data_IF_282326524469
#
_entry.id   IF_282326524469
#
_cell.length_a   1.000
_cell.length_b   1.000
_cell.length_c   1.000
_cell.angle_alpha   90.00
_cell.angle_beta   90.00
_cell.angle_gamma   90.00
#
_symmetry.space_group_name_H-M   'P 1'
#
loop_
_entity.id
_entity.type
_entity.pdbx_description
1 polymer ?
#
# COMPACT_ATOMS: atom_id res chain seq x y z
N UNK A 1 -27.36 4.95 -34.49
CA UNK A 1 -25.84 5.07 -32.97
C UNK A 1 -25.78 4.18 -32.97
N UNK A 2 -24.41 4.44 -32.28
CA UNK A 2 -23.96 3.38 -30.68
C UNK A 2 -23.88 4.35 -29.82
N UNK A 3 -24.01 3.50 -28.51
CA UNK A 3 -24.11 3.40 -27.50
C UNK A 3 -23.22 3.21 -26.44
N UNK A 4 -22.73 3.56 -25.46
CA UNK A 4 -21.24 3.26 -24.30
C UNK A 4 -21.94 2.14 -23.81
N UNK A 5 -21.08 1.44 -23.28
CA UNK A 5 -21.51 0.38 -22.13
C UNK A 5 -20.96 0.65 -20.84
N UNK A 6 -21.72 0.28 -19.85
CA UNK A 6 -21.16 0.63 -18.41
C UNK A 6 -20.31 -0.73 -18.20
N UNK A 7 -19.01 -0.45 -18.24
CA UNK A 7 -18.46 -1.62 -17.65
C UNK A 7 -17.87 -1.73 -15.96
N UNK A 8 -18.11 -2.44 -15.42
CA UNK A 8 -17.57 -2.55 -13.77
C UNK A 8 -15.92 -2.34 -13.65
N UNK A 9 -15.84 -1.63 -12.69
CA UNK A 9 -14.69 -0.81 -12.49
C UNK A 9 -13.45 -0.18 -13.25
N UNK A 10 -13.98 0.24 -14.73
CA UNK A 10 -13.84 1.48 -15.30
C UNK A 10 -14.86 2.82 -15.77
N UNK A 11 -14.38 3.84 -15.89
CA UNK A 11 -14.93 4.89 -16.40
C UNK A 11 -14.51 5.02 -17.82
N UNK A 12 -16.09 6.03 -18.43
CA UNK A 12 -15.70 6.11 -20.34
C UNK A 12 -15.03 7.12 -19.99
N UNK A 13 -14.01 7.08 -21.21
CA UNK A 13 -13.51 8.10 -21.40
C UNK A 13 -13.98 9.04 -22.39
N UNK A 14 -13.84 8.22 -23.49
CA UNK A 14 -14.11 9.01 -24.82
C UNK A 14 -14.62 7.72 -25.86
N UNK A 15 -15.20 8.59 -26.89
CA UNK A 15 -15.54 7.82 -27.89
C UNK A 15 -14.78 8.42 -29.80
N UNK A 16 -14.14 7.66 -30.18
CA UNK A 16 -14.32 8.04 -31.66
C UNK A 16 -14.40 7.21 -33.07
N UNK A 17 -14.74 7.54 -34.22
CA UNK A 17 -15.35 8.58 -34.08
C UNK A 17 -16.84 8.89 -33.45
N UNK A 18 -17.22 10.24 -33.31
CA UNK A 18 -18.34 10.83 -32.55
C UNK A 18 -19.51 9.59 -33.05
N UNK A 19 -19.97 8.78 -32.41
CA UNK A 19 -21.55 8.03 -32.33
C UNK A 19 -22.53 8.79 -33.22
N UNK A 20 -22.85 10.26 -32.87
CA UNK A 20 -23.39 10.51 -32.92
C UNK A 20 -22.58 11.58 -34.74
N UNK A 21 -22.80 11.21 -35.57
CA UNK A 21 -22.49 12.04 -37.14
C UNK A 21 -22.81 10.98 -38.40
N UNK A 22 -23.19 12.15 -39.39
CA UNK A 22 -23.46 11.83 -40.78
C UNK A 22 -22.97 10.53 -41.15
N UNK A 23 -23.81 9.76 -40.78
CA UNK A 23 -23.54 7.83 -41.76
C UNK A 23 -22.91 8.06 -42.95
N UNK A 24 -21.86 8.38 -43.46
CA UNK A 24 -21.12 7.69 -44.90
C UNK A 24 -21.29 6.76 -45.74
N UNK A 25 -21.24 5.97 -46.17
CA UNK A 25 -21.08 5.11 -47.29
C UNK A 25 -20.12 4.05 -47.08
N UNK A 26 -20.13 3.27 -46.73
CA UNK A 26 -19.15 2.05 -46.18
C UNK A 26 -18.93 1.89 -44.51
N UNK A 27 -19.05 0.55 -44.24
CA UNK A 27 -18.15 0.13 -42.83
C UNK A 27 -17.90 1.33 -42.03
N UNK A 28 -18.24 1.27 -40.94
CA UNK A 28 -17.42 2.48 -40.14
C UNK A 28 -17.81 1.53 -38.64
N UNK A 29 -15.90 1.88 -38.29
CA UNK A 29 -16.08 1.11 -36.66
C UNK A 29 -16.18 2.83 -35.89
N UNK A 30 -16.61 2.37 -34.59
CA UNK A 30 -16.81 3.23 -33.46
C UNK A 30 -16.07 2.52 -32.37
N UNK A 31 -14.88 3.21 -31.76
CA UNK A 31 -14.26 3.00 -30.92
C UNK A 31 -14.35 3.66 -29.43
N UNK A 32 -14.86 2.96 -28.32
CA UNK A 32 -15.05 3.71 -26.90
C UNK A 32 -13.76 3.15 -25.72
N UNK A 33 -13.41 4.08 -25.38
CA UNK A 33 -12.20 4.06 -24.72
C UNK A 33 -12.48 4.18 -23.13
N UNK A 34 -11.73 3.50 -22.32
CA UNK A 34 -12.27 3.55 -20.70
C UNK A 34 -11.14 3.24 -20.17
N UNK A 35 -10.77 4.13 -19.03
CA UNK A 35 -10.01 4.23 -17.75
C UNK A 35 -10.36 3.60 -16.95
N UNK A 36 -9.29 2.52 -15.99
CA UNK A 36 -9.75 1.85 -15.23
C UNK A 36 -10.16 2.83 -13.73
N UNK A 37 -11.10 2.96 -13.07
CA UNK A 37 -11.44 3.75 -12.04
C UNK A 37 -10.40 4.00 -10.85
N UNK A 38 -10.29 5.03 -10.05
CA UNK A 38 -9.52 5.21 -9.04
C UNK A 38 -9.69 5.10 -7.61
N UNK A 39 -9.74 4.60 -6.77
CA UNK A 39 -10.29 4.03 -5.54
C UNK A 39 -9.47 4.40 -4.15
N UNK A 40 -9.59 3.79 -3.24
CA UNK A 40 -8.80 4.21 -1.88
C UNK A 40 -7.56 3.48 -1.76
N UNK A 41 -6.78 4.45 -1.18
CA UNK A 41 -5.56 3.64 -1.21
C UNK A 41 -5.09 2.47 -0.10
N UNK A 42 -4.04 2.28 0.38
CA UNK A 42 -3.21 1.15 1.05
C UNK A 42 -2.18 1.40 1.85
N UNK A 43 -2.48 1.76 2.88
CA UNK A 43 -0.80 2.47 3.61
C UNK A 43 -0.15 1.63 4.37
N UNK A 44 0.78 0.88 4.39
CA UNK A 44 1.74 -0.25 5.37
C UNK A 44 2.33 0.62 6.40
N UNK A 45 2.16 0.27 7.86
CA UNK A 45 2.75 0.89 8.99
C UNK A 45 3.77 -0.07 9.32
N UNK A 46 4.79 0.26 10.25
CA UNK A 46 5.54 -1.15 10.70
C UNK A 46 6.30 0.11 12.14
N UNK A 47 5.18 -0.63 12.94
CA UNK A 47 5.41 -0.24 14.31
C UNK A 47 5.62 -0.84 15.46
N UNK A 48 6.20 -0.68 16.55
CA UNK A 48 6.81 -1.42 17.93
C UNK A 48 5.87 -1.88 18.71
N UNK A 49 5.65 -3.58 18.68
CA UNK A 49 4.57 -3.94 19.30
C UNK A 49 3.95 -3.50 20.62
N UNK A 50 2.86 -3.84 20.93
CA UNK A 50 2.38 -2.83 22.40
C UNK A 50 2.17 -1.16 22.56
N UNK A 51 3.45 -0.97 21.96
CA UNK A 51 3.29 1.17 22.10
C UNK A 51 3.01 1.74 20.66
N UNK A 52 2.91 1.12 19.67
CA UNK A 52 2.38 1.45 18.41
C UNK A 52 3.39 2.42 18.12
N UNK A 53 4.67 2.47 18.80
CA UNK A 53 5.86 2.91 17.95
C UNK A 53 6.40 3.38 16.68
N UNK A 54 6.23 4.19 15.58
CA UNK A 54 6.43 4.35 14.17
C UNK A 54 7.83 4.09 14.31
N UNK A 55 8.51 2.69 13.41
CA UNK A 55 9.52 2.09 13.46
C UNK A 55 10.29 2.74 11.82
N UNK A 56 9.85 2.63 11.24
CA UNK A 56 10.17 3.19 9.78
C UNK A 56 8.45 4.06 9.07
N UNK A 57 8.91 5.17 8.29
CA UNK A 57 8.48 5.55 7.28
C UNK A 57 7.26 4.58 6.35
N UNK A 58 5.26 4.96 6.67
CA UNK A 58 4.72 4.41 6.34
C UNK A 58 4.63 3.75 4.91
N UNK A 59 4.24 3.12 3.93
CA UNK A 59 4.70 2.81 2.52
C UNK A 59 3.22 2.97 2.11
N UNK A 60 3.03 4.32 1.07
CA UNK A 60 1.44 4.09 0.43
C UNK A 60 1.43 3.32 -0.86
N UNK A 61 0.72 2.66 -1.34
CA UNK A 61 0.22 2.36 -2.24
C UNK A 61 -1.25 2.98 -2.81
N UNK A 62 -1.05 3.45 -4.09
CA UNK A 62 -1.78 4.25 -4.94
C UNK A 62 -3.43 3.58 -5.33
N UNK A 63 -4.48 3.59 -5.12
CA UNK A 63 -5.11 3.13 -5.43
C UNK A 63 -5.94 3.60 -6.75
N UNK A 64 -4.89 4.62 -7.53
CA UNK A 64 -5.15 5.05 -8.58
C UNK A 64 -5.52 3.73 -9.91
N UNK A 65 -6.50 3.69 -10.63
CA UNK A 65 -6.65 2.36 -11.46
C UNK A 65 -6.53 1.51 -10.96
N UNK A 66 -6.95 1.15 -9.81
CA UNK A 66 -7.04 -0.31 -8.77
C UNK A 66 -8.63 -0.62 -8.29
N UNK A 67 -9.71 -0.01 -8.98
CA UNK A 67 -10.76 -0.94 -8.46
C UNK A 67 -10.88 -2.39 -9.28
N UNK A 68 -11.28 -3.57 -8.03
CA UNK A 68 -11.36 -4.43 -8.39
C UNK A 68 -10.02 -5.27 -8.17
N UNK A 69 -8.85 -4.83 -8.30
CA UNK A 69 -7.87 -5.34 -7.96
C UNK A 69 -7.37 -5.32 -6.58
N UNK A 70 -6.48 -6.88 -6.29
CA UNK A 70 -6.10 -6.98 -5.18
C UNK A 70 -5.06 -6.76 -4.60
N UNK A 71 -4.50 -6.61 -3.68
CA UNK A 71 -3.44 -5.90 -3.12
C UNK A 71 -2.72 -7.02 -2.38
N UNK A 72 -1.09 -6.87 -2.29
CA UNK A 72 -0.10 -7.26 -0.99
C UNK A 72 1.02 -7.40 -0.50
N UNK A 73 1.03 -7.08 0.87
CA UNK A 73 2.55 -6.48 1.22
C UNK A 73 3.30 -7.09 1.65
N UNK A 74 4.10 -7.00 1.98
CA UNK A 74 5.27 -7.34 2.88
C UNK A 74 6.15 -6.64 3.92
N UNK A 75 6.35 -7.67 4.63
CA UNK A 75 7.20 -6.71 5.97
C UNK A 75 8.18 -5.97 5.32
N UNK A 76 8.91 -5.11 6.10
CA UNK A 76 10.62 -4.62 5.87
C UNK A 76 11.23 -5.41 7.01
N UNK A 77 12.39 -5.49 6.63
CA UNK A 77 13.74 -5.48 7.51
C UNK A 77 13.79 -4.20 7.83
N UNK A 78 14.01 -4.54 9.24
CA UNK A 78 14.93 -2.69 10.38
C UNK A 78 15.32 -3.18 11.00
N UNK A 79 16.52 -2.95 11.19
CA UNK A 79 17.46 -3.26 11.96
C UNK A 79 17.15 -2.92 13.69
N UNK A 80 17.72 -4.27 14.04
CA UNK A 80 17.52 -4.24 15.51
C UNK A 80 15.99 -4.62 15.91
N UNK A 81 15.08 -4.70 15.13
CA UNK A 81 13.89 -5.76 15.79
C UNK A 81 13.72 -6.46 14.44
N UNK A 82 13.10 -7.49 15.30
CA UNK A 82 12.42 -8.78 14.36
C UNK A 82 10.56 -8.52 14.48
N UNK A 83 10.08 -9.24 13.30
CA UNK A 83 8.79 -8.84 13.01
C UNK A 83 7.76 -10.13 14.13
N UNK A 84 6.84 -9.58 14.43
CA UNK A 84 5.78 -10.55 15.25
C UNK A 84 4.89 -10.76 14.89
N UNK A 85 4.02 -10.00 14.26
CA UNK A 85 2.08 -9.98 13.54
C UNK A 85 2.56 -9.49 12.28
N UNK A 86 2.24 -10.43 11.47
CA UNK A 86 1.75 -10.13 9.94
C UNK A 86 0.42 -9.83 10.25
N UNK A 87 -0.16 -9.08 9.82
CA UNK A 87 -1.92 -8.25 10.00
C UNK A 87 -2.65 -9.47 9.05
N UNK A 88 -3.58 -9.82 9.49
CA UNK A 88 -4.37 -10.66 8.42
C UNK A 88 -4.67 -10.05 7.17
N UNK A 89 -4.94 -8.76 7.24
CA UNK A 89 -5.54 -7.86 6.13
C UNK A 89 -4.06 -7.52 5.11
N UNK A 90 -2.92 -8.24 5.49
CA UNK A 90 -1.68 -7.94 4.03
C UNK A 90 -1.87 -8.39 3.06
N UNK A 91 -3.08 -9.18 2.87
CA UNK A 91 -3.44 -9.03 1.76
C UNK A 91 -4.73 -9.07 1.40
N UNK A 92 -5.57 -8.52 0.28
CA UNK A 92 -7.05 -8.20 -0.08
C UNK A 92 -7.42 -7.61 -1.37
N UNK A 93 -8.41 -6.51 -1.40
CA UNK A 93 -8.85 -5.65 -2.91
C UNK A 93 -8.82 -4.38 -2.14
N UNK A 94 -8.29 -3.70 -3.13
CA UNK A 94 -8.18 -2.03 -3.02
C UNK A 94 -9.33 -1.28 -2.05
N UNK A 95 -9.60 -0.71 -1.09
CA UNK A 95 -10.92 -0.17 -0.94
C UNK A 95 -11.37 0.94 -1.45
N UNK A 96 -12.57 0.72 -2.26
CA UNK A 96 -13.75 1.41 -3.16
C UNK A 96 -13.77 2.77 -2.84
N UNK A 97 -13.38 3.25 -1.54
CA UNK A 97 -13.02 4.83 -0.99
C UNK A 97 -11.96 4.69 0.29
N UNK A 98 -11.34 5.73 0.60
CA UNK A 98 -11.04 6.11 1.76
C UNK A 98 -9.39 5.30 1.71
N UNK A 99 -8.56 4.69 2.79
CA UNK A 99 -7.32 4.73 3.20
C UNK A 99 -7.61 3.01 3.97
N UNK A 100 -7.09 1.74 3.42
CA UNK A 100 -6.91 0.25 4.12
C UNK A 100 -5.65 0.81 4.71
N UNK A 101 -5.26 0.82 6.54
CA UNK A 101 -4.28 0.87 7.04
C UNK A 101 -3.50 -1.15 7.45
N UNK A 102 -2.42 -1.44 6.76
CA UNK A 102 -1.90 -2.47 7.05
C UNK A 102 -0.61 -2.28 7.88
N UNK A 103 -1.10 -2.85 9.09
CA UNK A 103 0.40 -2.68 10.39
C UNK A 103 1.11 -3.95 10.46
N UNK A 104 2.60 -4.26 10.38
CA UNK A 104 3.36 -4.70 11.21
C UNK A 104 3.66 -4.59 12.14
N UNK A 105 3.74 -5.30 13.23
CA UNK A 105 3.91 -5.32 14.53
C UNK A 105 5.60 -5.75 14.51
N UNK A 106 6.66 -4.97 15.43
CA UNK A 106 8.24 -5.55 15.80
C UNK A 106 7.85 -5.20 16.73
N UNK A 107 9.50 -6.30 17.50
CA UNK A 107 9.89 -6.74 18.46
C UNK A 107 11.20 -6.02 18.50
N UNK A 108 11.87 -5.09 19.46
CA UNK A 108 13.36 -5.00 19.25
C UNK A 108 14.22 -6.58 19.64
N UNK A 109 15.28 -6.54 19.10
CA UNK A 109 15.79 -7.72 19.30
C UNK A 109 16.71 -7.24 20.65
N UNK A 110 16.67 -8.72 21.24
CA UNK A 110 17.63 -8.73 22.58
C UNK A 110 18.93 -8.44 22.05
N UNK A 111 19.47 -6.91 22.69
CA UNK A 111 20.99 -6.64 22.66
C UNK A 111 21.50 -8.02 23.85
N UNK A 112 22.40 -8.05 23.18
CA UNK A 112 23.27 -8.80 24.28
C UNK A 112 23.73 -8.45 26.25
N UNK A 113 23.96 -9.19 26.88
CA UNK A 113 24.21 -8.72 27.74
C UNK A 113 25.18 -7.41 27.81
N UNK A 114 25.53 -6.52 28.64
CA UNK A 114 26.25 -5.27 28.74
C UNK A 114 27.24 -5.83 29.77
N UNK A 115 28.66 -6.20 29.88
CA UNK A 115 29.28 -6.65 31.23
C UNK A 115 29.80 -5.02 31.05
N UNK A 116 29.57 -4.14 32.28
CA UNK A 116 29.87 -3.46 32.93
C UNK A 116 31.35 -3.49 33.70
N UNK A 117 32.27 -3.15 33.58
CA UNK A 117 33.59 -3.66 34.21
C UNK A 117 34.38 -1.81 35.15
N UNK A 118 33.86 -2.04 36.50
CA UNK A 118 34.45 -0.70 37.37
C UNK A 118 35.78 -1.06 37.81
N UNK A 119 36.83 -0.37 37.68
CA UNK A 119 38.30 -0.27 38.39
C UNK A 119 38.16 0.50 38.96
N UNK A 120 38.37 0.30 40.31
CA UNK A 120 39.04 1.18 41.28
C UNK A 120 40.67 1.71 41.09
N UNK A 121 40.99 2.68 41.04
CA UNK A 121 42.30 2.64 41.23
C UNK A 121 42.69 3.00 42.49
N UNK A 122 43.54 2.21 43.01
CA UNK A 122 44.15 1.92 44.50
C UNK A 122 44.37 3.27 45.37
N UNK A 123 43.69 3.53 46.35
CA UNK A 123 43.95 4.48 47.26
C UNK A 123 44.98 3.99 48.14
N UNK A 124 46.31 4.41 47.96
CA UNK A 124 47.44 4.39 48.65
C UNK A 124 46.96 5.04 49.79
N UNK A 125 46.97 4.59 51.06
CA UNK A 125 46.98 4.71 52.43
C UNK A 125 47.56 4.44 53.14
N UNK A 126 49.03 4.93 53.54
CA UNK A 126 49.92 5.53 54.63
C UNK A 126 50.95 5.85 54.23
#
# INVERSE_FOLDING_TARGET
>A
TTVQKNINDYDFVSVSPAANGTFTSGTQTVNYYYKRKDVGDVVVKYVEQGSNTPLDTPTTMSGAGKSGLTYTTTPKTITDYELVVTPANHTGTYPATGTTTVVYEYRRKNAGNITVNHYEVGGSTQ
#
